data_IF_081471607225
#
_entry.id   IF_081471607225
#
_cell.length_a   1.000
_cell.length_b   1.000
_cell.length_c   1.000
_cell.angle_alpha   90.00
_cell.angle_beta   90.00
_cell.angle_gamma   90.00
#
_symmetry.space_group_name_H-M   'P 1'
#
loop_
_entity.id
_entity.type
_entity.pdbx_description
1 polymer ?
#
# COMPACT_ATOMS: atom_id res chain seq x y z
N UNK A 1 -15.42 21.73 -10.91
CA UNK A 1 -15.53 20.14 -10.60
C UNK A 1 -14.20 20.32 -9.82
N UNK A 2 -14.25 19.72 -8.67
CA UNK A 2 -12.54 19.16 -8.37
C UNK A 2 -12.38 17.96 -8.50
N UNK A 3 -11.32 17.38 -8.93
CA UNK A 3 -11.00 16.18 -9.25
C UNK A 3 -10.26 15.56 -7.76
N UNK A 4 -11.01 14.71 -7.14
CA UNK A 4 -9.82 14.37 -5.85
C UNK A 4 -8.85 13.43 -6.22
N UNK A 5 -7.82 13.77 -5.84
CA UNK A 5 -6.42 12.88 -5.54
C UNK A 5 -6.21 12.60 -4.69
N UNK A 6 -5.65 10.91 -4.82
CA UNK A 6 -5.12 10.33 -4.32
C UNK A 6 -3.88 10.01 -4.45
N UNK A 7 -2.68 9.26 -4.26
CA UNK A 7 -1.84 8.94 -4.05
C UNK A 7 -1.53 7.08 -4.01
N UNK A 8 -0.26 5.91 -4.47
CA UNK A 8 0.39 5.45 -3.79
C UNK A 8 1.76 5.28 -3.64
N UNK A 9 2.36 5.00 -2.41
CA UNK A 9 3.09 5.27 -1.90
C UNK A 9 4.55 3.47 -2.19
N UNK A 10 5.01 3.91 -2.76
CA UNK A 10 6.13 2.74 -3.24
C UNK A 10 7.07 2.25 -2.17
N UNK A 11 7.55 3.11 -1.18
CA UNK A 11 8.88 3.00 -0.51
C UNK A 11 9.04 1.60 -0.35
N UNK A 12 8.21 0.93 0.73
CA UNK A 12 8.60 -0.74 0.61
C UNK A 12 9.01 -1.48 -0.71
N UNK A 13 8.58 -1.15 -1.70
CA UNK A 13 8.96 -1.45 -3.23
C UNK A 13 10.20 -1.37 -3.45
N UNK A 14 10.49 -0.29 -3.49
CA UNK A 14 11.86 0.13 -4.05
C UNK A 14 13.32 -0.15 -3.24
N UNK A 15 12.31 -0.38 -1.72
CA UNK A 15 13.60 -0.83 -0.70
C UNK A 15 13.84 -1.75 -1.09
N UNK A 16 12.61 -2.71 -1.33
CA UNK A 16 13.24 -4.38 -1.50
C UNK A 16 13.86 -4.01 -2.80
N UNK A 17 13.50 -3.82 -3.78
CA UNK A 17 14.71 -3.54 -5.06
C UNK A 17 15.83 -3.09 -4.97
N UNK A 18 16.56 -2.87 -3.88
CA UNK A 18 17.61 -2.59 -3.23
C UNK A 18 18.72 -3.53 -2.14
N UNK A 19 17.76 -4.46 -2.19
CA UNK A 19 18.03 -5.17 -1.03
C UNK A 19 17.88 -5.20 0.09
N UNK A 20 16.89 -4.03 0.43
CA UNK A 20 16.67 -3.25 1.37
C UNK A 20 15.13 -3.66 2.69
N UNK A 21 15.36 -5.19 3.69
CA UNK A 21 14.27 -5.19 4.01
C UNK A 21 13.73 -4.95 5.04
N UNK A 22 14.70 -4.33 5.71
CA UNK A 22 14.67 -3.85 7.27
C UNK A 22 14.67 -2.49 7.03
N UNK A 23 13.48 -2.20 7.63
CA UNK A 23 12.99 -0.40 7.60
C UNK A 23 13.97 0.42 8.80
N UNK A 24 14.73 -0.32 9.72
CA UNK A 24 15.99 0.51 10.10
C UNK A 24 17.52 1.03 9.62
N UNK A 25 17.34 0.12 8.17
CA UNK A 25 18.47 0.28 7.52
C UNK A 25 18.36 1.69 6.32
N UNK A 26 16.51 2.11 6.64
CA UNK A 26 17.06 3.71 6.40
C UNK A 26 17.65 4.85 7.24
N UNK A 27 17.18 4.69 8.49
CA UNK A 27 17.87 5.65 9.41
C UNK A 27 18.80 6.22 9.45
N UNK A 28 20.18 5.26 9.55
CA UNK A 28 21.85 6.38 9.15
C UNK A 28 21.49 6.28 7.66
N UNK A 29 21.09 5.96 6.83
CA UNK A 29 21.56 6.75 5.44
C UNK A 29 20.58 8.32 5.41
N UNK A 30 19.30 8.25 5.94
CA UNK A 30 18.52 9.67 6.15
C UNK A 30 19.92 10.38 7.03
N UNK A 31 20.34 9.89 8.08
CA UNK A 31 20.94 11.10 8.78
C UNK A 31 22.26 11.32 8.30
N UNK A 32 22.61 10.60 7.19
CA UNK A 32 23.73 11.04 6.50
C UNK A 32 23.45 11.89 5.63
N UNK A 33 22.18 12.10 4.97
CA UNK A 33 21.69 13.37 4.32
C UNK A 33 20.87 14.38 4.99
N UNK A 34 21.44 14.85 6.38
CA UNK A 34 20.52 15.55 7.36
C UNK A 34 19.64 15.67 7.53
N UNK A 35 18.64 14.21 7.86
CA UNK A 35 17.16 13.74 7.67
C UNK A 35 17.19 13.03 8.76
N UNK A 36 17.21 13.50 9.93
CA UNK A 36 17.49 12.97 11.37
C UNK A 36 15.35 12.27 11.71
N UNK A 37 15.42 10.78 11.44
CA UNK A 37 13.73 10.83 11.98
C UNK A 37 14.23 9.33 13.07
N UNK A 38 12.90 9.50 13.92
CA UNK A 38 13.01 8.38 14.60
C UNK A 38 12.84 7.24 14.26
N UNK A 39 13.05 6.06 14.63
CA UNK A 39 12.54 4.28 14.22
C UNK A 39 11.39 4.42 13.60
N UNK A 40 10.68 4.88 15.01
CA UNK A 40 8.96 4.91 14.18
C UNK A 40 8.40 5.85 13.34
N UNK A 41 8.97 6.75 13.06
CA UNK A 41 8.99 8.01 12.40
C UNK A 41 9.34 6.92 10.90
N UNK A 42 10.21 6.46 10.73
CA UNK A 42 10.99 5.54 9.50
C UNK A 42 10.24 4.02 9.38
N UNK A 43 9.39 3.87 10.29
CA UNK A 43 8.79 2.32 10.04
C UNK A 43 7.31 2.53 9.68
N UNK A 44 6.81 3.89 10.53
CA UNK A 44 5.35 4.22 9.85
C UNK A 44 5.54 4.53 8.19
N UNK A 45 6.60 5.50 7.89
CA UNK A 45 7.27 6.26 6.59
C UNK A 45 7.35 5.01 5.23
N UNK A 46 7.53 3.42 5.72
CA UNK A 46 7.56 2.93 4.83
C UNK A 46 6.39 1.88 4.88
N UNK A 47 5.89 1.31 6.11
CA UNK A 47 4.30 0.80 6.20
C UNK A 47 2.91 1.32 5.96
N UNK A 48 2.72 2.91 5.42
CA UNK A 48 1.86 3.75 5.48
C UNK A 48 2.12 4.84 4.27
N UNK A 49 1.47 5.56 3.47
CA UNK A 49 1.22 6.52 2.58
C UNK A 49 1.36 7.68 3.84
N UNK A 50 2.31 8.60 3.53
CA UNK A 50 2.47 10.05 4.36
C UNK A 50 1.26 10.85 4.44
N UNK A 51 0.48 11.34 5.17
CA UNK A 51 0.10 12.58 4.92
C UNK A 51 0.38 14.04 4.96
N UNK A 52 2.08 14.24 5.35
CA UNK A 52 3.10 15.16 5.14
C UNK A 52 3.94 14.70 5.27
N UNK A 53 5.06 14.81 4.29
CA UNK A 53 6.36 14.73 4.14
C UNK A 53 7.74 15.99 3.68
N UNK A 54 8.76 16.22 4.27
CA UNK A 54 9.60 16.97 3.84
C UNK A 54 9.72 17.31 2.73
N UNK A 55 10.10 18.04 1.95
CA UNK A 55 11.04 17.92 0.93
C UNK A 55 12.57 17.41 0.61
N UNK A 56 13.04 17.92 1.64
CA UNK A 56 13.86 17.15 2.24
C UNK A 56 14.46 15.86 2.45
N UNK A 57 13.29 15.32 3.32
CA UNK A 57 12.93 13.63 3.33
C UNK A 57 12.90 12.92 2.00
N UNK A 58 12.03 13.28 0.99
CA UNK A 58 11.45 13.37 -0.03
C UNK A 58 12.87 13.12 -1.16
N UNK A 59 13.81 14.19 -1.50
CA UNK A 59 15.12 14.22 -2.46
C UNK A 59 16.22 12.97 -1.20
N UNK A 60 16.42 12.92 0.45
CA UNK A 60 16.75 11.93 0.80
C UNK A 60 16.16 10.38 0.23
N UNK A 61 15.34 10.91 0.12
CA UNK A 61 14.59 9.31 -0.22
C UNK A 61 14.82 8.59 -1.61
N UNK A 62 14.90 9.73 -2.68
CA UNK A 62 15.22 9.37 -4.32
C UNK A 62 16.48 9.08 -4.05
N UNK A 63 17.82 9.67 -3.79
CA UNK A 63 19.43 9.69 -3.57
C UNK A 63 19.29 8.52 -3.20
N UNK A 64 18.79 8.36 -2.01
CA UNK A 64 19.17 6.48 -1.44
C UNK A 64 18.72 5.32 -2.51
N UNK A 65 17.36 5.94 -2.49
CA UNK A 65 17.22 4.64 -3.58
C UNK A 65 17.81 4.65 -5.17
N UNK A 66 18.29 5.66 -5.56
CA UNK A 66 18.42 6.11 -7.07
C UNK A 66 17.21 6.19 -7.78
N UNK A 67 16.45 6.70 -7.45
CA UNK A 67 15.06 7.23 -8.13
C UNK A 67 14.05 8.25 -7.87
N UNK A 68 13.22 8.60 -8.79
CA UNK A 68 12.71 9.87 -8.92
C UNK A 68 11.85 10.03 -7.92
N UNK A 69 10.96 11.34 -7.66
CA UNK A 69 9.86 11.06 -6.78
C UNK A 69 8.60 10.56 -7.24
N UNK A 70 8.33 10.29 -8.48
CA UNK A 70 7.12 9.48 -9.40
C UNK A 70 7.43 8.23 -9.15
N UNK A 71 8.54 7.57 -8.94
CA UNK A 71 8.98 6.60 -8.55
C UNK A 71 8.04 6.12 -7.28
N UNK A 72 8.52 6.77 -5.90
CA UNK A 72 7.97 6.83 -4.59
C UNK A 72 6.51 7.19 -4.43
N UNK A 73 6.04 8.03 -5.28
CA UNK A 73 4.53 8.90 -5.32
C UNK A 73 4.06 8.65 -6.25
N UNK A 74 2.66 7.26 -6.73
CA UNK A 74 2.34 7.15 -8.14
C UNK A 74 0.69 8.03 -7.68
N UNK A 75 0.70 8.92 -8.61
CA UNK A 75 -0.43 9.48 -8.41
C UNK A 75 -1.97 9.01 -8.57
N UNK A 76 -3.13 9.14 -7.95
CA UNK A 76 -4.16 8.04 -8.58
C UNK A 76 -5.56 9.06 -8.29
N UNK A 77 -6.16 8.89 -9.58
CA UNK A 77 -7.90 9.46 -9.44
C UNK A 77 -8.83 8.83 -8.48
N UNK A 78 -8.77 9.58 -7.30
CA UNK A 78 -9.93 8.75 -6.88
C UNK A 78 -11.64 9.07 -7.08
N UNK A 79 -11.74 8.93 -8.14
CA UNK A 79 -13.56 8.37 -8.61
C UNK A 79 -13.99 7.86 -7.12
N UNK A 80 -14.50 8.42 -6.24
CA UNK A 80 -15.11 7.53 -5.07
C UNK A 80 -16.44 7.52 -5.56
N UNK A 81 -16.66 6.72 -6.14
CA UNK A 81 -17.89 5.08 -6.21
C UNK A 81 -18.18 5.21 -4.75
N UNK A 82 -18.38 6.25 -3.85
CA UNK A 82 -19.17 5.78 -2.69
C UNK A 82 -20.01 4.72 -3.01
N UNK A 83 -20.00 3.34 -2.70
CA UNK A 83 -20.61 2.23 -2.64
C UNK A 83 -21.17 2.85 -0.87
N UNK A 84 -22.48 3.38 -0.63
CA UNK A 84 -23.09 3.55 0.14
C UNK A 84 -23.33 1.51 0.66
N UNK A 85 -22.90 0.94 1.41
CA UNK A 85 -23.37 0.25 2.34
C UNK A 85 -24.24 -0.04 2.97
N UNK A 86 -24.98 0.21 2.37
CA UNK A 86 -26.45 -0.20 2.73
C UNK A 86 -26.15 -0.57 4.21
N UNK A 87 -27.04 0.22 5.71
CA UNK A 87 -27.17 -0.69 6.76
C UNK A 87 -28.28 -1.62 6.96
N UNK A 88 -27.23 -2.90 7.19
CA UNK A 88 -27.51 -4.35 7.25
C UNK A 88 -26.88 -5.14 7.62
N UNK A 89 -27.46 -5.38 8.83
CA UNK A 89 -26.87 -6.66 9.83
C UNK A 89 -27.03 -7.80 8.89
N UNK A 90 -26.32 -8.14 7.82
CA UNK A 90 -26.49 -9.78 7.09
C UNK A 90 -25.78 -10.75 7.48
N UNK A 91 -26.11 -11.58 8.67
CA UNK A 91 -25.51 -12.78 8.83
C UNK A 91 -24.49 -13.31 7.85
N UNK A 92 -23.11 -13.72 8.61
CA UNK A 92 -22.44 -14.26 7.12
C UNK A 92 -22.65 -15.75 6.72
N UNK A 93 -23.29 -15.61 5.70
CA UNK A 93 -23.84 -17.07 5.28
C UNK A 93 -22.43 -18.13 5.07
N UNK A 94 -22.16 -18.75 5.55
CA UNK A 94 -21.08 -19.68 4.70
C UNK A 94 -21.53 -20.54 3.55
N UNK A 95 -20.45 -20.65 2.45
CA UNK A 95 -20.59 -21.03 1.59
C UNK A 95 -21.37 -22.43 1.28
N UNK A 96 -22.37 -23.22 1.33
CA UNK A 96 -22.92 -24.36 1.27
C UNK A 96 -21.85 -25.38 0.02
N UNK A 97 -21.72 -26.35 0.23
CA UNK A 97 -21.15 -27.01 -0.53
C UNK A 97 -21.68 -27.38 -1.94
N UNK A 98 -21.44 -28.01 -2.82
CA UNK A 98 -22.05 -28.26 -4.41
C UNK A 98 -22.52 -29.34 -4.35
N UNK A 99 -24.18 -29.71 -4.48
CA UNK A 99 -24.57 -30.71 -4.36
C UNK A 99 -24.38 -31.72 -5.53
N UNK A 100 -23.95 -33.29 -5.07
CA UNK A 100 -23.51 -34.28 -5.89
C UNK A 100 -24.62 -34.57 -6.95
N UNK A 101 -24.56 -34.58 -8.11
CA UNK A 101 -26.22 -35.23 -8.83
C UNK A 101 -26.01 -36.55 -8.98
N UNK A 102 -26.40 -37.79 -8.26
CA UNK A 102 -26.28 -39.24 -9.03
C UNK A 102 -27.11 -39.47 -9.51
N UNK A 103 -26.50 -39.81 -11.16
CA UNK A 103 -27.34 -40.55 -11.93
C UNK A 103 -27.99 -41.61 -12.19
N UNK A 104 -28.89 -41.67 -11.82
CA UNK A 104 -29.28 -43.18 -11.27
C UNK A 104 -29.71 -43.75 -12.79
N UNK A 105 -28.85 -45.06 -13.65
CA UNK A 105 -29.03 -45.94 -14.61
C UNK A 105 -30.17 -46.32 -14.94
N UNK A 106 -30.75 -45.87 -16.52
CA UNK A 106 -32.01 -46.74 -16.52
C UNK A 106 -32.01 -48.09 -17.23
N UNK A 107 -32.46 -48.90 -16.49
CA UNK A 107 -32.65 -50.35 -17.28
C UNK A 107 -33.66 -51.21 -17.15
N UNK A 108 -34.54 -51.36 -17.81
CA UNK A 108 -34.78 -52.31 -19.04
C UNK A 108 -35.75 -53.37 -18.66
#
# INVERSE_FOLDING_TARGET
MIKKMGYRWHLRQLMAGKDMFATTDLVPLLAERGVTLSREQVFRLVTQPPQRLSMDTLVALCDILGCTPNDLIEPQVVNQTVRKAAAGGGKVALPAPPRAAIRRPQHG
#
